data_IF_937794188572
#
_entry.id   IF_937794188572
#
_cell.length_a   1.000
_cell.length_b   1.000
_cell.length_c   1.000
_cell.angle_alpha   90.00
_cell.angle_beta   90.00
_cell.angle_gamma   90.00
#
_symmetry.space_group_name_H-M   'P 1'
#
loop_
_entity.id
_entity.type
_entity.pdbx_description
1 polymer ?
#
# COMPACT_ATOMS: atom_id res chain seq x y z
N UNK A 1 -19.26 19.09 -0.70
CA UNK A 1 -18.49 17.28 -0.30
C UNK A 1 -17.90 17.47 1.13
N UNK A 2 -18.26 16.37 1.88
CA UNK A 2 -17.19 16.57 3.06
C UNK A 2 -15.93 17.31 2.68
N UNK A 3 -14.77 17.82 3.50
CA UNK A 3 -13.66 18.15 3.44
C UNK A 3 -12.90 17.08 2.73
N UNK A 4 -12.92 15.90 3.65
CA UNK A 4 -12.34 15.07 3.58
C UNK A 4 -12.37 14.49 2.50
N UNK A 5 -14.13 14.26 1.65
CA UNK A 5 -13.79 13.82 0.20
C UNK A 5 -13.72 14.46 -0.70
N UNK A 6 -13.24 16.11 -0.88
CA UNK A 6 -12.94 16.40 -1.75
C UNK A 6 -11.10 16.49 -1.41
N UNK A 7 -10.72 16.32 -0.44
CA UNK A 7 -9.04 16.07 -0.31
C UNK A 7 -8.68 14.70 -1.15
N UNK A 8 -9.82 13.65 -1.04
CA UNK A 8 -9.47 12.30 -1.07
C UNK A 8 -9.55 12.11 -2.71
N UNK A 9 -10.44 12.96 -3.02
CA UNK A 9 -10.82 13.26 -4.71
C UNK A 9 -9.99 13.58 -5.44
N UNK A 10 -8.91 14.59 -4.67
CA UNK A 10 -7.82 14.71 -5.49
C UNK A 10 -6.57 14.26 -5.35
N UNK A 11 -6.03 13.39 -4.03
CA UNK A 11 -5.33 12.44 -4.40
C UNK A 11 -5.84 11.25 -5.43
N UNK A 12 -7.23 10.95 -5.65
CA UNK A 12 -7.33 9.55 -6.25
C UNK A 12 -7.00 10.39 -8.02
N UNK A 13 -7.38 11.62 -8.33
CA UNK A 13 -7.00 12.18 -9.47
C UNK A 13 -5.50 12.15 -9.94
N UNK A 14 -4.55 12.23 -8.42
CA UNK A 14 -3.16 12.11 -8.75
C UNK A 14 -2.24 11.10 -8.69
N UNK A 15 -3.20 9.43 -7.96
CA UNK A 15 -2.86 8.34 -7.64
C UNK A 15 -2.97 7.51 -8.99
N UNK A 16 -3.90 8.34 -10.15
CA UNK A 16 -4.73 7.06 -11.16
C UNK A 16 -3.53 6.67 -11.60
N UNK A 17 -3.18 8.00 -12.66
CA UNK A 17 -1.87 8.15 -13.43
C UNK A 17 -1.22 6.91 -13.72
N UNK A 18 -0.44 7.09 -11.78
CA UNK A 18 1.20 6.66 -11.56
C UNK A 18 0.33 5.07 -11.53
N UNK A 19 -0.44 4.51 -11.27
CA UNK A 19 -1.03 3.54 -11.79
C UNK A 19 -1.23 2.71 -13.00
N UNK A 20 -1.63 3.43 -13.67
CA UNK A 20 -2.45 3.06 -14.97
C UNK A 20 -0.75 2.98 -15.83
N UNK A 21 0.43 4.23 -15.43
CA UNK A 21 1.65 3.89 -15.98
C UNK A 21 2.23 2.88 -15.47
N UNK A 22 2.26 2.49 -14.11
CA UNK A 22 2.75 1.34 -13.85
C UNK A 22 2.54 0.03 -14.71
N UNK A 23 1.33 -0.52 -14.76
CA UNK A 23 0.63 -1.64 -15.41
C UNK A 23 0.83 -1.30 -16.99
N UNK A 24 1.34 -0.35 -17.66
CA UNK A 24 1.28 -0.04 -19.19
C UNK A 24 3.10 -0.43 -19.10
N UNK A 25 4.00 0.39 -18.42
CA UNK A 25 5.11 -0.22 -18.67
C UNK A 25 6.04 -1.48 -17.83
N UNK A 26 5.43 -2.06 -16.96
CA UNK A 26 6.00 -3.00 -16.09
C UNK A 26 4.70 -3.93 -15.79
N UNK A 27 3.60 -4.39 -16.70
CA UNK A 27 2.53 -5.33 -16.62
C UNK A 27 3.22 -6.62 -16.51
N UNK A 28 4.21 -7.01 -17.83
CA UNK A 28 4.94 -8.30 -17.84
C UNK A 28 6.38 -8.35 -16.82
N UNK A 29 6.53 -7.39 -15.90
CA UNK A 29 7.87 -7.56 -14.89
C UNK A 29 6.92 -8.83 -14.11
N UNK A 30 8.03 -10.07 -14.20
CA UNK A 30 7.84 -10.69 -12.55
C UNK A 30 8.32 -10.03 -11.45
N UNK A 31 7.09 -10.60 -10.70
CA UNK A 31 7.57 -10.28 -9.36
C UNK A 31 7.58 -10.75 -8.05
N UNK A 32 7.86 -12.17 -8.93
CA UNK A 32 8.00 -13.73 -7.49
C UNK A 32 7.77 -15.00 -8.64
N UNK A 33 8.25 -15.78 -8.25
CA UNK A 33 7.58 -17.32 -8.67
C UNK A 33 6.66 -17.81 -7.71
N UNK A 34 5.83 -18.92 -8.16
CA UNK A 34 4.82 -19.56 -7.79
C UNK A 34 5.00 -21.34 -7.75
N UNK A 35 5.04 -21.79 -6.75
CA UNK A 35 5.33 -23.18 -6.81
C UNK A 35 3.49 -23.97 -6.08
N UNK A 36 3.64 -25.07 -6.53
CA UNK A 36 2.84 -25.66 -6.62
C UNK A 36 1.82 -26.06 -4.89
N UNK A 37 3.33 -25.78 -3.90
CA UNK A 37 2.85 -25.96 -2.42
C UNK A 37 2.46 -24.60 -1.64
N UNK A 38 2.51 -23.63 -2.76
CA UNK A 38 2.28 -22.22 -2.42
C UNK A 38 0.50 -21.88 -2.94
N UNK A 39 0.01 -22.38 -4.11
CA UNK A 39 -1.02 -22.45 -4.70
C UNK A 39 -1.66 -23.23 -3.46
N UNK A 40 -1.52 -24.35 -2.73
CA UNK A 40 -1.90 -25.39 -2.22
C UNK A 40 -2.37 -24.62 -0.88
N UNK A 41 -0.87 -24.11 -0.46
CA UNK A 41 -0.93 -23.66 0.86
C UNK A 41 -1.72 -22.38 0.83
N UNK A 42 -2.72 -22.07 0.51
CA UNK A 42 -3.19 -20.38 0.47
C UNK A 42 -2.66 -19.22 0.18
N UNK A 43 -1.48 -19.28 -1.02
CA UNK A 43 -0.91 -18.37 -1.22
C UNK A 43 0.46 -17.92 -0.75
N UNK A 44 0.68 -18.56 0.81
CA UNK A 44 1.68 -18.39 1.46
C UNK A 44 3.37 -17.70 0.91
N UNK A 45 3.34 -16.04 1.00
CA UNK A 45 4.68 -15.65 0.46
C UNK A 45 4.30 -14.98 -0.77
N UNK A 46 3.37 -15.38 -1.64
CA UNK A 46 3.29 -14.96 -2.99
C UNK A 46 2.53 -13.53 -2.75
N UNK A 47 2.94 -12.48 -3.46
CA UNK A 47 2.86 -11.11 -3.74
C UNK A 47 2.05 -10.69 -4.80
N UNK A 48 0.82 -11.27 -4.67
CA UNK A 48 -0.28 -10.90 -5.08
C UNK A 48 -1.54 -9.59 -5.25
N UNK A 49 -1.01 -9.05 -4.30
CA UNK A 49 -1.94 -7.65 -3.96
C UNK A 49 -1.05 -6.42 -3.78
N UNK A 50 -1.43 -5.28 -3.80
CA UNK A 50 -0.99 -4.06 -3.81
C UNK A 50 -1.94 -3.26 -2.81
N UNK A 51 -1.18 -2.89 -1.97
CA UNK A 51 -2.01 -2.15 -0.46
C UNK A 51 -1.02 -0.81 -0.28
N UNK A 52 -1.70 0.52 -0.36
CA UNK A 52 -1.14 1.40 -0.15
C UNK A 52 -1.07 2.55 1.26
N UNK A 53 -1.50 1.39 1.92
CA UNK A 53 -2.79 2.25 3.14
C UNK A 53 -1.23 1.93 4.49
N UNK A 54 -0.79 0.69 4.52
CA UNK A 54 0.38 0.47 5.04
C UNK A 54 1.37 -0.84 4.84
N UNK A 55 2.33 -0.85 5.22
CA UNK A 55 3.56 -1.88 5.03
C UNK A 55 4.23 -2.43 6.70
N UNK A 56 4.39 -3.41 6.70
CA UNK A 56 4.87 -3.84 7.32
C UNK A 56 6.38 -4.49 7.49
N UNK A 57 7.36 -3.72 7.72
CA UNK A 57 8.81 -3.41 7.95
C UNK A 57 9.42 -4.92 8.82
N UNK A 58 10.58 -5.56 8.47
CA UNK A 58 10.65 -6.99 9.27
C UNK A 58 11.46 -6.37 10.32
N UNK A 59 12.21 -5.24 10.49
CA UNK A 59 12.87 -4.65 11.68
C UNK A 59 12.48 -3.84 12.46
N UNK A 60 11.63 -3.04 12.36
CA UNK A 60 10.77 -1.59 12.62
C UNK A 60 9.13 -1.36 13.12
N UNK A 61 8.55 -3.04 12.33
CA UNK A 61 7.15 -2.96 12.15
C UNK A 61 6.19 -2.55 11.62
N UNK A 62 5.07 -2.11 11.84
CA UNK A 62 3.70 -1.62 10.70
C UNK A 62 3.87 -0.03 10.58
N UNK A 63 4.14 0.19 9.55
CA UNK A 63 4.34 1.57 8.39
C UNK A 63 2.63 2.25 8.72
N UNK A 64 2.67 3.44 8.72
CA UNK A 64 1.06 4.51 8.10
C UNK A 64 1.53 4.74 7.06
N UNK A 65 0.83 4.72 5.91
CA UNK A 65 1.40 5.49 4.97
C UNK A 65 3.24 6.58 5.30
N UNK A 66 3.93 5.26 5.34
CA UNK A 66 4.87 5.74 5.43
C UNK A 66 6.08 6.34 7.01
N UNK A 67 4.85 6.47 7.69
CA UNK A 67 5.38 6.39 9.22
C UNK A 67 5.45 5.86 10.50
N UNK A 68 6.27 5.33 11.13
CA UNK A 68 5.76 4.34 12.15
C UNK A 68 5.01 5.10 12.98
N UNK A 69 4.88 3.95 13.59
CA UNK A 69 3.54 4.31 15.30
C UNK A 69 4.12 5.56 16.07
N UNK A 70 4.94 5.41 16.82
CA UNK A 70 5.93 7.25 17.20
C UNK A 70 5.32 8.00 16.36
N UNK A 71 5.51 8.02 15.03
CA UNK A 71 6.03 8.88 14.35
C UNK A 71 4.31 9.91 14.35
N UNK A 72 3.75 8.29 13.65
CA UNK A 72 1.93 8.72 13.05
C UNK A 72 1.42 9.44 14.73
N UNK A 73 1.73 8.70 15.92
CA UNK A 73 1.07 9.46 16.68
C UNK A 73 1.40 11.00 17.30
N UNK A 74 2.73 11.53 16.81
CA UNK A 74 3.57 12.91 16.88
C UNK A 74 2.41 13.33 16.04
N UNK A 75 2.22 13.11 14.78
CA UNK A 75 1.47 13.89 13.85
C UNK A 75 -0.09 13.93 13.84
N UNK A 76 -0.83 13.24 14.79
CA UNK A 76 -2.13 13.01 14.66
C UNK A 76 -2.28 14.01 15.58
N UNK A 77 -3.62 14.58 15.08
CA UNK A 77 -4.29 15.81 16.41
C UNK A 77 -4.33 14.91 17.67
N UNK A 78 -4.26 15.67 18.95
CA UNK A 78 -4.59 15.26 20.22
C UNK A 78 -6.00 15.53 20.48
N UNK A 79 -6.52 14.54 21.45
CA UNK A 79 -7.64 15.36 21.97
C UNK A 79 -7.37 16.59 22.70
N UNK A 80 -8.74 17.55 22.85
CA UNK A 80 -8.26 18.54 23.85
C UNK A 80 -8.23 18.23 24.99
#
# INVERSE_FOLDING_TARGET
MSKLKEALLKEIQENRPRTQKLLKEHGDAKVGEVTVAQVIGGARGVRCLVTDISYLDPSEGIRFRGKLIPETFAALPKPP
#
